data_IF_020700149099
#
_entry.id   IF_020700149099
#
_cell.length_a   1.000
_cell.length_b   1.000
_cell.length_c   1.000
_cell.angle_alpha   90.00
_cell.angle_beta   90.00
_cell.angle_gamma   90.00
#
_symmetry.space_group_name_H-M   'P 1'
#
loop_
_entity.id
_entity.type
_entity.pdbx_description
1 polymer ?
#
# COMPACT_ATOMS: atom_id res chain seq x y z
N UNK A 1 -2.75 -22.26 -7.55
CA UNK A 1 -1.28 -21.69 -7.01
C UNK A 1 -1.14 -20.52 -7.10
N UNK A 2 -1.19 -19.82 -6.02
CA UNK A 2 -0.39 -18.53 -5.55
C UNK A 2 0.36 -18.38 -5.59
N UNK A 3 1.57 -18.12 -7.00
CA UNK A 3 2.75 -17.67 -6.74
C UNK A 3 3.23 -16.27 -5.98
N UNK A 4 4.31 -16.18 -5.07
CA UNK A 4 4.81 -15.30 -4.53
C UNK A 4 6.01 -15.10 -5.13
N UNK A 5 6.55 -13.73 -5.07
CA UNK A 5 7.95 -13.29 -5.64
C UNK A 5 7.86 -11.79 -4.66
N UNK A 6 9.00 -12.55 -3.91
CA UNK A 6 9.83 -11.77 -3.34
C UNK A 6 11.71 -11.63 -3.69
N UNK A 7 11.74 -10.77 -3.96
CA UNK A 7 13.16 -10.31 -4.36
C UNK A 7 13.58 -9.35 -3.66
N UNK A 8 14.51 -9.57 -2.61
CA UNK A 8 15.35 -8.62 -1.74
C UNK A 8 16.73 -8.63 -2.25
N UNK A 9 17.96 -7.96 -2.00
CA UNK A 9 19.00 -8.01 -2.14
C UNK A 9 18.90 -6.55 -1.32
N UNK A 10 19.99 -7.33 -0.23
CA UNK A 10 20.38 -6.14 1.00
C UNK A 10 22.43 -6.57 0.55
N UNK A 11 23.04 -5.04 0.85
CA UNK A 11 24.69 -5.25 1.18
C UNK A 11 24.96 -4.47 2.60
N UNK A 12 25.79 -6.10 3.53
CA UNK A 12 25.96 -4.90 4.71
C UNK A 12 26.90 -3.90 4.38
N UNK A 13 27.30 -3.30 4.69
CA UNK A 13 28.74 -2.29 4.47
C UNK A 13 28.45 -0.96 5.78
N UNK A 14 28.68 -1.64 6.67
CA UNK A 14 29.16 -1.00 8.17
C UNK A 14 30.89 -0.38 8.47
N UNK A 15 31.21 0.74 8.37
CA UNK A 15 31.77 1.54 9.33
C UNK A 15 32.79 1.21 10.38
N UNK A 16 34.13 0.26 10.25
CA UNK A 16 35.02 0.00 11.72
C UNK A 16 34.66 -1.19 12.29
N UNK A 17 35.69 -1.90 12.69
CA UNK A 17 37.17 -1.98 11.89
C UNK A 17 37.57 -3.00 10.83
N UNK A 18 38.23 -3.53 10.76
CA UNK A 18 38.60 -4.14 9.28
C UNK A 18 38.44 -5.73 9.93
N UNK A 19 37.10 -6.44 9.62
CA UNK A 19 36.42 -7.71 9.59
C UNK A 19 36.38 -7.86 7.93
N UNK A 20 37.34 -8.84 7.39
CA UNK A 20 36.51 -8.59 6.18
C UNK A 20 35.36 -9.43 5.81
N UNK A 21 34.49 -8.83 5.61
CA UNK A 21 32.98 -9.13 5.55
C UNK A 21 33.17 -9.51 4.06
N UNK A 22 32.91 -10.80 4.09
CA UNK A 22 32.69 -11.56 2.61
C UNK A 22 30.95 -11.19 2.32
N UNK A 23 30.78 -10.12 0.96
CA UNK A 23 29.32 -10.19 0.53
C UNK A 23 29.15 -11.21 0.39
N UNK A 24 27.83 -11.64 0.79
CA UNK A 24 26.30 -12.64 0.31
C UNK A 24 25.75 -11.82 0.05
N UNK A 25 24.77 -12.30 -1.04
CA UNK A 25 23.72 -12.44 -1.44
C UNK A 25 22.49 -13.62 -1.48
N UNK A 26 21.39 -13.35 -0.70
CA UNK A 26 20.44 -13.86 -0.21
C UNK A 26 19.06 -13.71 -0.90
N UNK A 27 18.63 -14.97 -1.78
CA UNK A 27 17.16 -14.44 -2.59
C UNK A 27 16.72 -15.26 -1.87
N UNK A 28 15.37 -14.79 -1.57
CA UNK A 28 13.97 -16.16 -1.27
C UNK A 28 13.16 -16.34 -2.03
N UNK A 29 12.83 -16.82 -2.78
CA UNK A 29 11.69 -17.40 -3.65
C UNK A 29 10.77 -18.25 -1.99
N UNK A 30 9.20 -17.85 -2.11
CA UNK A 30 8.46 -18.19 -1.22
C UNK A 30 6.98 -18.53 -2.03
N UNK A 31 6.98 -19.88 -1.98
CA UNK A 31 5.36 -20.23 -2.55
C UNK A 31 4.51 -21.01 -0.97
N UNK A 32 3.54 -20.64 -1.42
CA UNK A 32 2.81 -21.27 0.12
C UNK A 32 3.30 -22.67 0.69
N UNK A 33 4.41 -23.04 0.14
CA UNK A 33 5.03 -24.25 0.95
C UNK A 33 6.19 -24.85 0.87
N UNK A 34 7.07 -24.03 0.55
CA UNK A 34 8.63 -23.87 0.53
C UNK A 34 8.62 -22.66 0.16
N UNK A 35 9.81 -22.30 1.06
CA UNK A 35 10.80 -20.80 1.29
C UNK A 35 12.26 -22.04 0.47
N UNK A 36 12.46 -21.56 -0.38
CA UNK A 36 13.98 -21.40 -0.76
C UNK A 36 15.14 -20.55 -1.14
N UNK A 37 15.62 -20.33 0.08
CA UNK A 37 17.10 -19.31 0.12
C UNK A 37 17.95 -19.29 -0.38
N UNK A 38 18.33 -18.97 -1.60
CA UNK A 38 19.68 -19.35 -2.19
C UNK A 38 20.35 -18.30 -2.23
N UNK A 39 21.93 -18.63 -1.24
CA UNK A 39 23.28 -17.98 -0.74
C UNK A 39 24.14 -18.53 -1.46
N UNK A 40 25.02 -17.59 -2.40
CA UNK A 40 25.77 -17.90 -3.30
C UNK A 40 27.27 -17.93 -2.95
N UNK A 41 28.11 -18.80 -2.46
CA UNK A 41 29.17 -18.56 -2.17
C UNK A 41 30.57 -17.75 -3.33
N UNK A 42 31.51 -16.81 -2.31
CA UNK A 42 32.15 -16.14 -3.04
C UNK A 42 33.10 -16.25 -4.10
N UNK A 43 33.00 -15.48 -5.58
CA UNK A 43 33.97 -15.85 -6.66
C UNK A 43 32.65 -15.89 -8.05
N UNK A 44 31.47 -16.34 -7.66
CA UNK A 44 30.75 -16.41 -8.49
C UNK A 44 30.55 -15.01 -9.27
N UNK A 45 30.23 -14.71 -10.63
CA UNK A 45 29.68 -13.30 -10.93
C UNK A 45 28.02 -13.65 -10.90
N UNK A 46 27.85 -12.93 -9.77
CA UNK A 46 26.68 -13.24 -8.87
C UNK A 46 25.43 -12.53 -10.40
N UNK A 47 25.48 -11.76 -11.15
CA UNK A 47 25.00 -11.40 -12.55
C UNK A 47 24.33 -12.70 -13.27
N UNK A 48 25.13 -14.21 -13.38
CA UNK A 48 24.80 -15.24 -13.75
C UNK A 48 24.00 -16.12 -13.32
N UNK A 49 24.41 -16.25 -11.98
CA UNK A 49 24.11 -17.17 -10.81
C UNK A 49 22.13 -16.73 -11.13
N UNK A 50 22.13 -15.31 -10.26
CA UNK A 50 20.67 -15.05 -10.62
C UNK A 50 20.04 -15.28 -11.82
N UNK A 51 20.20 -14.94 -12.84
CA UNK A 51 19.95 -14.46 -13.91
C UNK A 51 19.51 -16.51 -14.30
N UNK A 52 20.38 -17.25 -14.24
CA UNK A 52 20.15 -18.81 -14.48
C UNK A 52 19.46 -19.26 -13.58
N UNK A 53 19.22 -19.09 -11.74
CA UNK A 53 18.41 -19.58 -11.34
C UNK A 53 16.68 -19.42 -11.53
N UNK A 54 16.62 -18.15 -11.58
CA UNK A 54 15.45 -17.34 -12.05
C UNK A 54 15.03 -17.69 -13.55
N UNK A 55 15.92 -18.05 -14.59
CA UNK A 55 15.75 -18.95 -15.91
C UNK A 55 15.01 -20.63 -15.20
N UNK A 56 15.69 -20.96 -14.52
CA UNK A 56 15.30 -22.63 -13.82
C UNK A 56 14.19 -22.42 -13.54
N UNK A 57 13.88 -21.37 -12.55
CA UNK A 57 12.43 -21.25 -11.75
C UNK A 57 10.92 -20.65 -12.44
N UNK A 58 11.11 -19.70 -13.27
CA UNK A 58 9.91 -19.09 -13.89
C UNK A 58 10.08 -19.42 -15.42
N UNK A 59 11.23 -20.42 -15.99
CA UNK A 59 11.35 -20.98 -17.27
C UNK A 59 11.46 -19.80 -18.26
N UNK A 60 10.92 -20.16 -19.64
CA UNK A 60 11.03 -19.08 -20.51
C UNK A 60 9.39 -18.83 -20.78
N UNK A 61 9.06 -17.48 -21.07
CA UNK A 61 7.96 -17.09 -21.45
C UNK A 61 7.09 -15.94 -20.35
N UNK A 62 5.53 -15.99 -20.06
CA UNK A 62 4.89 -15.34 -19.04
C UNK A 62 4.58 -16.15 -18.26
N UNK A 63 4.78 -15.93 -17.05
CA UNK A 63 4.36 -16.51 -15.35
C UNK A 63 3.53 -15.66 -15.21
N UNK A 64 2.35 -16.12 -14.44
CA UNK A 64 1.91 -15.22 -13.47
C UNK A 64 1.88 -15.16 -12.19
N UNK A 65 2.36 -13.81 -11.64
CA UNK A 65 2.52 -13.81 -10.24
C UNK A 65 1.44 -12.82 -9.69
N UNK A 66 1.01 -13.78 -8.03
CA UNK A 66 0.08 -12.79 -7.97
C UNK A 66 0.64 -11.63 -7.11
N UNK A 67 1.65 -11.83 -6.38
CA UNK A 67 2.47 -10.69 -5.59
C UNK A 67 3.97 -10.60 -6.08
N UNK A 68 4.30 -9.42 -6.53
CA UNK A 68 5.82 -9.17 -6.73
C UNK A 68 6.14 -8.11 -5.67
N UNK A 69 7.05 -8.83 -4.77
CA UNK A 69 7.71 -7.79 -3.65
C UNK A 69 9.08 -7.54 -4.40
N UNK A 70 9.11 -6.13 -4.38
CA UNK A 70 10.59 -5.65 -4.35
C UNK A 70 11.29 -4.98 -3.31
N UNK A 71 12.24 -5.65 -2.76
CA UNK A 71 13.29 -5.09 -2.11
C UNK A 71 14.95 -5.03 -1.80
N UNK A 72 15.04 -3.99 -2.69
CA UNK A 72 16.36 -3.94 -2.81
C UNK A 72 16.97 -2.90 -2.64
N UNK A 73 17.67 -2.56 -1.39
CA UNK A 73 18.24 -1.69 -1.15
C UNK A 73 20.12 -0.92 -1.94
N UNK A 74 20.72 -1.92 -2.56
CA UNK A 74 21.65 -1.41 -3.34
C UNK A 74 21.86 -3.04 -4.63
N UNK A 75 22.26 -2.73 -5.24
CA UNK A 75 22.26 -3.52 -6.47
C UNK A 75 21.47 -3.55 -7.83
N UNK A 76 22.22 -4.52 -9.24
CA UNK A 76 21.02 -4.94 -10.40
C UNK A 76 20.54 -5.93 -10.00
N UNK A 77 19.28 -6.08 -10.18
CA UNK A 77 18.29 -6.78 -10.55
C UNK A 77 17.88 -7.12 -12.05
N UNK A 78 18.43 -8.37 -12.41
CA UNK A 78 18.65 -8.56 -13.99
C UNK A 78 17.70 -9.92 -13.76
N UNK A 79 16.73 -9.83 -14.86
CA UNK A 79 15.69 -10.82 -15.09
C UNK A 79 16.07 -11.68 -16.51
N UNK A 80 15.60 -12.50 -16.80
CA UNK A 80 15.81 -13.27 -17.57
C UNK A 80 15.22 -12.51 -18.79
N UNK A 81 15.90 -12.08 -20.06
CA UNK A 81 15.35 -11.29 -21.17
C UNK A 81 13.88 -11.63 -21.77
N UNK A 82 13.68 -13.28 -22.03
CA UNK A 82 12.40 -13.60 -22.54
C UNK A 82 11.32 -13.79 -21.29
N UNK A 83 11.61 -13.35 -20.62
CA UNK A 83 10.70 -13.43 -19.22
C UNK A 83 9.57 -12.46 -18.88
N UNK A 84 8.04 -12.69 -18.95
CA UNK A 84 7.52 -11.52 -18.83
C UNK A 84 6.59 -12.09 -17.30
N UNK A 85 6.49 -11.24 -16.40
CA UNK A 85 5.66 -11.34 -15.54
C UNK A 85 4.33 -10.78 -15.17
N UNK A 86 3.11 -11.82 -15.37
CA UNK A 86 2.12 -11.27 -15.20
C UNK A 86 1.69 -11.20 -14.31
N UNK A 87 1.43 -10.00 -13.31
CA UNK A 87 1.33 -9.38 -12.00
C UNK A 87 0.00 -8.72 -12.07
N UNK A 88 -0.43 -9.10 -10.55
CA UNK A 88 -1.97 -8.54 -10.13
C UNK A 88 -1.63 -7.67 -9.15
N UNK A 89 -0.59 -7.76 -8.10
CA UNK A 89 -0.26 -6.74 -6.82
C UNK A 89 1.51 -6.54 -7.27
N UNK A 90 2.20 -5.18 -7.03
CA UNK A 90 3.37 -4.85 -6.55
C UNK A 90 3.54 -4.16 -5.03
N UNK A 91 4.15 -4.81 -4.95
CA UNK A 91 4.93 -4.09 -3.23
C UNK A 91 5.89 -3.82 -3.11
N UNK A 92 6.89 -2.59 -2.96
CA UNK A 92 7.66 -1.66 -3.32
C UNK A 92 8.57 -1.22 -2.08
N UNK A 93 9.23 -1.69 -2.02
CA UNK A 93 10.11 -1.66 -0.59
C UNK A 93 10.45 -0.12 -0.17
N UNK A 94 11.26 0.45 -1.36
CA UNK A 94 12.01 1.31 -1.56
C UNK A 94 11.83 2.36 -3.39
N UNK A 95 12.20 3.65 -3.24
CA UNK A 95 12.00 4.56 -4.45
C UNK A 95 11.39 4.25 -5.57
N UNK A 96 9.99 3.75 -5.21
CA UNK A 96 9.11 3.44 -5.97
C UNK A 96 8.83 3.76 -7.35
N UNK A 97 8.75 4.80 -7.51
CA UNK A 97 8.77 5.58 -9.14
C UNK A 97 10.02 5.06 -9.84
N UNK A 98 11.63 4.97 -9.41
CA UNK A 98 12.32 4.82 -9.85
C UNK A 98 12.18 3.06 -10.41
N UNK A 99 11.98 2.00 -9.41
CA UNK A 99 11.76 1.04 -9.46
C UNK A 99 10.79 0.92 -10.51
N UNK A 100 9.47 1.39 -10.26
CA UNK A 100 8.12 0.88 -11.89
C UNK A 100 8.60 1.23 -13.18
N UNK A 101 9.63 2.16 -13.41
CA UNK A 101 10.14 2.29 -14.52
C UNK A 101 11.15 1.24 -14.67
N UNK A 102 11.99 0.39 -13.75
CA UNK A 102 13.14 -0.13 -14.27
C UNK A 102 12.66 -1.66 -14.21
N UNK A 103 11.75 -1.58 -13.70
CA UNK A 103 10.69 -3.11 -14.12
C UNK A 103 9.77 -3.19 -15.57
N UNK A 104 9.28 -2.17 -16.01
CA UNK A 104 8.95 -2.29 -17.10
C UNK A 104 8.76 -3.16 -17.97
N UNK A 105 9.58 -2.99 -18.31
CA UNK A 105 10.48 -4.16 -19.56
C UNK A 105 9.87 -5.63 -19.24
N UNK A 106 10.20 -6.30 -17.99
CA UNK A 106 9.80 -7.56 -17.54
C UNK A 106 8.24 -7.85 -17.26
N UNK A 107 7.75 -6.87 -16.57
CA UNK A 107 6.15 -6.93 -16.75
C UNK A 107 5.58 -7.27 -17.71
N UNK A 108 4.52 -8.08 -17.59
CA UNK A 108 3.72 -8.24 -19.31
C UNK A 108 2.67 -7.05 -19.27
N UNK A 109 2.11 -6.45 -20.34
CA UNK A 109 1.24 -5.46 -20.56
C UNK A 109 0.52 -6.20 -20.38
N UNK A 110 -0.45 -7.27 -19.77
CA UNK A 110 -1.48 -7.69 -19.40
C UNK A 110 -1.85 -7.79 -17.91
N UNK A 111 -0.89 -7.24 -17.24
CA UNK A 111 -0.79 -6.82 -15.54
C UNK A 111 -1.54 -6.06 -15.94
N UNK A 112 -1.78 -4.83 -16.70
CA UNK A 112 -2.00 -3.49 -16.10
C UNK A 112 -3.83 -2.58 -16.47
N UNK A 113 -3.92 -2.30 -16.01
CA UNK A 113 -3.74 -1.50 -14.50
C UNK A 113 -3.72 -2.28 -13.63
N UNK A 114 -2.98 -2.79 -12.15
CA UNK A 114 -2.55 -3.60 -11.63
C UNK A 114 -4.40 -3.29 -10.97
N UNK A 115 -4.45 -4.65 -10.03
CA UNK A 115 -4.97 -4.70 -9.18
C UNK A 115 -4.93 -3.90 -7.59
N UNK A 116 -3.46 -3.72 -6.93
CA UNK A 116 -2.87 -3.04 -6.34
C UNK A 116 -1.29 -3.22 -6.61
N UNK A 117 -0.82 -1.65 -6.06
CA UNK A 117 0.14 -1.46 -5.89
C UNK A 117 0.31 -0.65 -4.23
N UNK A 118 1.89 -1.44 -3.82
CA UNK A 118 1.82 -0.86 -2.30
C UNK A 118 2.96 -0.20 -2.17
N UNK A 119 3.32 1.10 -1.94
CA UNK A 119 4.57 1.55 -1.95
C UNK A 119 4.99 2.86 -0.79
N UNK A 120 6.17 2.62 -0.43
CA UNK A 120 6.86 3.44 0.78
C UNK A 120 6.99 4.45 0.02
N UNK A 121 7.10 5.49 0.67
CA UNK A 121 7.01 7.17 0.34
C UNK A 121 8.00 7.96 1.77
N UNK A 122 8.42 9.18 1.38
CA UNK A 122 9.47 9.69 2.61
C UNK A 122 7.91 10.72 2.56
N UNK A 123 7.56 11.65 1.70
CA UNK A 123 7.11 13.04 1.70
C UNK A 123 5.65 12.87 1.07
N UNK A 124 4.95 13.98 1.33
CA UNK A 124 3.96 14.03 0.22
C UNK A 124 4.20 14.55 -1.06
N UNK A 125 5.02 14.87 -1.16
CA UNK A 125 5.58 15.47 -2.45
C UNK A 125 5.93 14.41 -3.65
N UNK A 126 6.13 13.21 -3.16
CA UNK A 126 7.15 12.18 -3.82
C UNK A 126 6.52 11.91 -4.72
N UNK A 127 7.53 11.60 -6.08
CA UNK A 127 7.21 11.83 -7.20
C UNK A 127 6.29 10.72 -8.22
N UNK A 128 6.44 9.32 -7.13
CA UNK A 128 5.93 8.19 -7.31
C UNK A 128 4.10 8.44 -7.19
N UNK A 129 3.47 9.66 -6.80
CA UNK A 129 1.88 9.74 -6.36
C UNK A 129 1.71 10.25 -7.83
N UNK A 130 3.14 10.87 -8.57
CA UNK A 130 2.45 11.06 -10.31
C UNK A 130 2.86 10.44 -11.09
N UNK A 131 2.99 8.88 -11.05
CA UNK A 131 3.52 7.78 -11.78
C UNK A 131 1.96 7.06 -12.29
N UNK A 132 2.12 6.76 -13.37
CA UNK A 132 0.96 6.68 -14.15
C UNK A 132 0.53 5.00 -13.93
N UNK A 133 1.37 4.15 -13.92
CA UNK A 133 1.16 3.08 -13.13
C UNK A 133 0.31 3.08 -11.47
N UNK A 134 0.74 3.94 -10.85
CA UNK A 134 0.09 4.37 -9.70
C UNK A 134 -1.53 4.36 -10.02
N UNK A 135 -1.33 5.55 -10.71
CA UNK A 135 -2.78 5.95 -10.71
C UNK A 135 -3.72 5.54 -11.43
N UNK A 136 -3.29 4.37 -12.73
CA UNK A 136 -4.17 3.97 -13.31
C UNK A 136 -4.57 2.67 -12.11
N UNK A 137 -3.75 1.81 -11.06
CA UNK A 137 -3.94 0.73 -10.23
C UNK A 137 -5.44 0.92 -9.54
N UNK A 138 -5.96 -0.42 -9.26
CA UNK A 138 -7.09 -0.29 -8.48
C UNK A 138 -7.04 0.20 -7.15
N UNK A 139 -5.88 -0.31 -6.28
CA UNK A 139 -5.70 0.12 -4.74
C UNK A 139 -4.43 0.66 -4.56
N UNK A 140 -4.23 1.62 -3.88
CA UNK A 140 -2.97 1.74 -3.38
C UNK A 140 -2.86 1.90 -1.64
N UNK A 141 -1.72 0.86 -1.39
CA UNK A 141 -1.35 0.86 -0.23
C UNK A 141 -0.24 1.70 -0.01
N UNK A 142 -0.26 2.97 0.86
CA UNK A 142 0.96 3.80 1.15
C UNK A 142 1.73 3.49 2.52
N UNK A 143 2.73 3.48 2.91
CA UNK A 143 3.66 3.43 3.47
C UNK A 143 4.16 4.70 3.76
N UNK A 144 4.13 6.03 5.33
CA UNK A 144 4.86 6.45 5.63
C UNK A 144 6.30 6.15 6.25
N UNK A 145 7.46 6.74 5.81
CA UNK A 145 8.61 6.38 6.34
C UNK A 145 9.03 7.43 7.26
N UNK A 146 8.37 8.66 7.05
CA UNK A 146 8.94 10.05 7.97
C UNK A 146 8.86 11.33 7.30
N UNK A 147 7.72 11.68 7.39
CA UNK A 147 7.47 13.62 6.83
C UNK A 147 5.98 13.81 7.71
N UNK A 148 5.85 14.05 9.09
CA UNK A 148 4.83 14.26 9.54
C UNK A 148 3.98 15.85 9.42
N UNK A 149 4.70 17.00 8.36
CA UNK A 149 4.65 17.90 8.61
C UNK A 149 4.11 18.26 7.10
N UNK A 150 3.55 17.08 6.33
CA UNK A 150 3.66 16.66 4.89
C UNK A 150 2.11 17.35 4.39
N UNK A 151 2.24 18.32 3.63
CA UNK A 151 0.51 18.26 3.03
C UNK A 151 0.48 17.14 2.36
N UNK A 152 -0.57 15.87 3.06
CA UNK A 152 -0.89 14.48 2.53
C UNK A 152 -2.20 14.70 1.83
N UNK A 153 -3.11 15.72 2.50
CA UNK A 153 -4.08 15.74 1.99
C UNK A 153 -4.09 16.62 0.51
N UNK A 154 -3.51 17.43 -0.13
CA UNK A 154 -3.07 17.56 -1.40
C UNK A 154 -2.44 16.56 -2.40
N UNK A 155 -1.64 15.93 -1.73
CA UNK A 155 -1.13 14.49 -2.48
C UNK A 155 -2.54 13.48 -2.62
N UNK A 156 -3.12 12.80 -1.88
CA UNK A 156 -4.12 12.14 -1.19
C UNK A 156 -5.00 12.85 -2.43
N UNK A 157 -6.09 13.92 -2.58
CA UNK A 157 -7.03 14.04 -3.46
C UNK A 157 -6.20 14.02 -4.91
N UNK A 158 -5.07 13.83 -5.30
CA UNK A 158 -4.84 13.85 -6.75
C UNK A 158 -4.76 11.87 -7.02
N UNK A 159 -4.95 11.09 -6.40
CA UNK A 159 -5.08 10.06 -6.20
C UNK A 159 -6.26 9.41 -6.92
N UNK A 160 -6.23 9.18 -7.98
CA UNK A 160 -7.67 8.53 -8.57
C UNK A 160 -8.12 7.08 -8.29
N UNK A 161 -7.59 6.43 -7.32
CA UNK A 161 -7.66 5.20 -7.30
C UNK A 161 -9.10 5.06 -6.32
N UNK A 162 -10.13 3.93 -6.46
CA UNK A 162 -10.69 3.83 -5.80
C UNK A 162 -10.76 3.54 -4.15
N UNK A 163 -9.79 2.87 -4.11
CA UNK A 163 -8.99 2.52 -2.40
C UNK A 163 -7.49 2.88 -2.36
N UNK A 164 -7.35 4.02 -1.35
CA UNK A 164 -6.37 4.39 -0.65
C UNK A 164 -6.36 4.10 0.84
N UNK A 165 -5.14 3.31 0.56
CA UNK A 165 -5.02 2.87 2.15
C UNK A 165 -3.93 3.31 3.08
N UNK A 166 -3.54 3.66 3.86
CA UNK A 166 -2.23 3.98 4.34
C UNK A 166 -1.72 3.14 5.31
N UNK A 167 -0.51 1.99 4.82
CA UNK A 167 -0.58 0.91 5.48
C UNK A 167 -0.02 1.27 6.75
N UNK A 168 0.75 2.40 6.50
CA UNK A 168 1.51 3.11 7.88
C UNK A 168 1.96 4.00 7.72
N UNK A 169 1.53 4.98 9.07
CA UNK A 169 1.63 6.20 9.26
C UNK A 169 -0.04 6.83 9.17
N UNK A 170 -0.50 7.60 9.61
CA UNK A 170 -1.55 9.18 9.77
C UNK A 170 -1.73 9.96 9.58
N UNK A 171 -2.57 10.77 8.96
CA UNK A 171 -2.90 12.27 8.65
C UNK A 171 -3.11 12.51 9.75
N UNK A 172 -2.80 13.80 10.26
CA UNK A 172 -3.60 14.91 10.95
C UNK A 172 -5.23 14.84 10.43
N UNK A 173 -6.19 14.63 11.95
CA UNK A 173 -7.01 15.62 11.45
C UNK A 173 -7.52 16.27 10.92
N UNK A 174 -7.09 17.69 10.57
CA UNK A 174 -7.46 18.68 9.94
C UNK A 174 -7.12 18.16 8.26
N UNK A 175 -6.21 17.73 8.08
CA UNK A 175 -6.08 16.89 6.55
C UNK A 175 -7.14 15.79 6.20
N UNK A 176 -7.11 15.11 7.25
CA UNK A 176 -8.17 14.11 6.94
C UNK A 176 -10.06 14.95 6.48
N UNK A 177 -10.16 16.06 6.98
CA UNK A 177 -10.91 17.02 7.09
C UNK A 177 -11.12 17.33 5.70
N UNK A 178 -9.78 18.07 5.26
CA UNK A 178 -9.49 18.84 4.19
C UNK A 178 -9.57 17.50 2.98
N UNK A 179 -9.40 16.68 3.09
CA UNK A 179 -9.52 15.24 2.06
C UNK A 179 -10.76 15.22 1.95
N UNK A 180 -12.13 15.28 2.80
CA UNK A 180 -13.53 15.12 2.86
C UNK A 180 -14.02 16.46 2.35
N UNK A 181 -13.57 17.47 2.45
CA UNK A 181 -13.70 18.60 1.55
C UNK A 181 -13.90 18.24 0.54
N UNK A 182 -12.34 18.15 0.03
CA UNK A 182 -11.78 18.01 -1.39
C UNK A 182 -12.75 17.31 -2.14
N UNK A 183 -13.57 15.86 -1.53
CA UNK A 183 -14.32 14.56 -1.99
C UNK A 183 -15.98 15.59 -1.97
N UNK A 184 -16.06 16.21 -1.13
CA UNK A 184 -17.37 17.31 -0.95
C UNK A 184 -17.52 17.64 -2.55
N UNK A 185 -16.55 18.85 -2.89
CA UNK A 185 -16.55 19.56 -3.99
C UNK A 185 -16.15 18.47 -5.25
N UNK A 186 -15.54 17.28 -5.33
CA UNK A 186 -15.39 16.60 -6.35
C UNK A 186 -15.50 15.13 -6.05
N UNK A 187 -17.25 14.79 -5.94
CA UNK A 187 -17.08 13.18 -5.85
C UNK A 187 -16.78 12.25 -6.38
N UNK A 188 -16.62 11.11 -5.35
CA UNK A 188 -15.95 9.75 -5.89
C UNK A 188 -16.88 9.04 -6.38
N UNK A 189 -16.62 7.98 -7.04
CA UNK A 189 -17.69 7.26 -7.76
C UNK A 189 -17.94 6.05 -6.35
N UNK A 190 -18.94 5.58 -6.41
CA UNK A 190 -19.73 4.85 -4.71
C UNK A 190 -18.48 3.62 -4.76
N UNK A 191 -18.60 3.03 -3.72
CA UNK A 191 -17.33 1.91 -2.88
C UNK A 191 -16.11 2.78 -3.17
N UNK A 192 -15.33 4.10 -3.46
CA UNK A 192 -14.27 4.64 -3.10
C UNK A 192 -14.02 4.95 -1.84
N UNK A 193 -12.78 4.34 -1.57
CA UNK A 193 -12.44 4.25 0.33
C UNK A 193 -10.59 5.13 0.26
N UNK A 194 -10.68 5.92 1.30
CA UNK A 194 -9.44 6.38 1.77
C UNK A 194 -9.53 5.88 3.79
N UNK A 195 -8.39 5.17 4.16
CA UNK A 195 -8.49 4.72 5.40
C UNK A 195 -7.07 4.49 5.89
N UNK A 196 -6.82 4.61 7.32
CA UNK A 196 -5.57 5.01 7.94
C UNK A 196 -5.88 4.23 9.17
N UNK A 197 -4.78 3.29 10.08
CA UNK A 197 -4.53 2.84 11.16
C UNK A 197 -4.57 4.21 12.11
N UNK A 198 -5.52 3.79 13.16
CA UNK A 198 -5.21 5.25 14.40
C UNK A 198 -5.42 4.37 15.64
N UNK A 199 -4.82 5.09 16.88
CA UNK A 199 -5.11 4.40 18.38
C UNK A 199 -7.00 5.40 18.50
N UNK A 200 -6.83 6.73 18.17
CA UNK A 200 -7.38 7.90 18.66
C UNK A 200 -8.94 8.01 17.24
N UNK A 201 -9.30 6.43 17.07
CA UNK A 201 -10.23 6.41 16.17
C UNK A 201 -11.92 7.42 16.57
N UNK A 202 -12.22 7.57 17.99
CA UNK A 202 -13.15 8.19 18.89
C UNK A 202 -12.81 9.09 18.28
N UNK A 203 -11.90 9.70 19.15
CA UNK A 203 -11.51 11.49 19.02
C UNK A 203 -11.74 11.84 17.45
N UNK A 204 -11.24 10.77 16.43
CA UNK A 204 -11.07 11.38 15.65
C UNK A 204 -12.54 11.37 15.00
N UNK A 205 -13.68 10.52 14.93
CA UNK A 205 -14.55 10.34 14.79
C UNK A 205 -15.78 11.91 15.76
N UNK A 206 -15.77 12.04 16.78
CA UNK A 206 -15.99 13.14 17.85
C UNK A 206 -15.67 14.64 17.11
N UNK A 207 -14.02 14.57 16.50
CA UNK A 207 -13.45 15.81 15.93
C UNK A 207 -14.56 16.11 14.36
N UNK A 208 -14.33 14.82 13.74
CA UNK A 208 -14.86 15.14 12.47
C UNK A 208 -16.65 15.45 11.90
N UNK A 209 -17.20 15.30 13.92
CA UNK A 209 -18.44 15.78 14.11
C UNK A 209 -18.79 17.70 14.35
N UNK A 210 -17.38 18.34 14.85
CA UNK A 210 -17.31 19.34 15.15
C UNK A 210 -16.97 20.10 13.62
N UNK A 211 -15.82 20.04 12.56
CA UNK A 211 -15.13 20.46 11.65
C UNK A 211 -15.84 20.07 10.22
N UNK A 212 -16.65 18.90 10.11
CA UNK A 212 -17.91 18.94 8.56
C UNK A 212 -19.22 18.67 8.99
N UNK A 213 -19.98 19.04 8.31
CA UNK A 213 -21.17 19.08 8.56
C UNK A 213 -21.65 17.92 8.43
N UNK A 214 -21.53 17.09 8.98
CA UNK A 214 -21.70 15.57 8.99
C UNK A 214 -23.00 15.50 10.46
N UNK A 215 -23.77 14.72 9.85
CA UNK A 215 -24.85 13.92 11.00
C UNK A 215 -24.15 12.91 11.62
N UNK A 216 -24.28 12.69 13.02
CA UNK A 216 -23.85 11.56 13.54
C UNK A 216 -24.86 10.44 12.80
N UNK A 217 -23.91 8.59 12.77
CA UNK A 217 -24.86 7.91 12.09
C UNK A 217 -24.94 6.82 12.16
N UNK A 218 -25.47 5.53 12.65
CA UNK A 218 -25.03 4.46 11.98
C UNK A 218 -25.21 3.62 10.97
N UNK A 219 -24.08 3.22 10.79
CA UNK A 219 -23.80 2.58 8.90
C UNK A 219 -23.66 0.84 9.30
N UNK A 220 -24.81 0.34 8.93
CA UNK A 220 -25.36 -1.18 9.44
C UNK A 220 -24.12 -2.08 8.32
N UNK A 221 -24.35 -2.08 7.58
CA UNK A 221 -23.44 -2.65 6.75
C UNK A 221 -21.70 -2.78 6.91
N UNK A 222 -21.37 -1.69 7.50
CA UNK A 222 -19.97 -1.54 8.39
C UNK A 222 -20.27 -1.32 9.85
N UNK A 223 -20.98 -1.98 10.44
CA UNK A 223 -21.15 -2.12 11.52
C UNK A 223 -19.56 -2.92 12.92
N UNK A 224 -19.22 -1.64 13.90
CA UNK A 224 -17.76 -2.14 14.23
C UNK A 224 -18.06 -1.80 15.90
N UNK A 225 -18.47 -2.82 16.31
CA UNK A 225 -18.63 -2.58 17.89
C UNK A 225 -18.40 -1.90 18.67
N UNK A 226 -16.83 -2.07 18.50
CA UNK A 226 -15.94 -0.77 19.34
C UNK A 226 -16.31 0.50 19.15
N UNK A 227 -16.80 0.98 17.91
CA UNK A 227 -17.26 1.96 17.44
C UNK A 227 -18.74 1.88 16.36
N UNK A 228 -19.62 1.90 17.24
CA UNK A 228 -20.91 1.85 16.79
C UNK A 228 -21.44 3.03 16.14
N UNK A 229 -20.86 4.38 16.15
CA UNK A 229 -21.57 5.14 15.61
C UNK A 229 -20.15 5.92 14.80
N UNK A 230 -21.14 6.19 13.64
CA UNK A 230 -19.76 7.07 12.86
C UNK A 230 -20.33 8.41 12.06
N UNK A 231 -20.25 9.09 10.79
CA UNK A 231 -20.39 10.39 10.44
C UNK A 231 -20.69 10.27 8.89
N UNK A 232 -21.72 10.93 8.56
CA UNK A 232 -22.10 10.67 7.27
C UNK A 232 -22.56 12.27 6.68
N UNK A 233 -22.20 12.14 5.59
CA UNK A 233 -22.33 13.82 4.81
C UNK A 233 -23.10 13.54 3.77
N UNK A 234 -24.15 13.83 3.47
CA UNK A 234 -24.86 13.68 1.77
C UNK A 234 -24.04 14.54 1.18
N UNK A 235 -23.66 14.45 -0.35
CA UNK A 235 -22.76 15.12 -0.85
C UNK A 235 -23.61 15.04 -2.57
N UNK A 236 -24.81 14.41 -2.75
CA UNK A 236 -26.08 14.39 -3.59
C UNK A 236 -27.27 13.87 -3.20
N UNK A 237 -27.92 13.47 -4.44
CA UNK A 237 -29.20 13.13 -4.39
C UNK A 237 -29.38 11.33 -4.00
N UNK A 238 -27.88 10.83 -4.44
CA UNK A 238 -27.59 8.92 -4.28
C UNK A 238 -26.27 9.32 -4.09
N UNK A 239 -25.71 10.02 -3.35
CA UNK A 239 -24.10 9.66 -2.87
C UNK A 239 -23.79 10.60 -1.43
N UNK A 240 -23.48 9.67 -1.06
CA UNK A 240 -22.98 10.27 0.62
C UNK A 240 -21.41 9.86 1.20
N UNK A 241 -20.91 10.56 2.09
CA UNK A 241 -19.35 10.08 2.65
C UNK A 241 -19.75 9.87 4.45
N UNK A 242 -19.21 8.59 4.43
CA UNK A 242 -19.67 7.93 5.43
C UNK A 242 -18.10 7.73 6.11
N UNK A 243 -17.82 8.41 7.13
CA UNK A 243 -16.52 8.20 8.25
C UNK A 243 -16.90 7.47 9.48
N UNK A 244 -16.51 6.36 9.63
CA UNK A 244 -16.58 5.00 10.77
C UNK A 244 -15.19 4.37 10.72
N UNK A 245 -15.10 3.96 12.24
CA UNK A 245 -14.35 2.78 12.58
C UNK A 245 -13.94 1.58 12.36
N UNK A 246 -13.41 1.06 12.03
CA UNK A 246 -13.45 -0.62 11.30
C UNK A 246 -11.79 -1.16 11.91
N UNK A 247 -12.38 -2.43 12.31
CA UNK A 247 -10.05 -3.48 12.08
C UNK A 247 -9.77 -3.25 11.24
N UNK A 248 -8.45 -3.16 11.66
CA UNK A 248 -7.06 -2.84 10.53
C UNK A 248 -7.25 -4.36 10.37
N UNK A 249 -6.43 -4.08 8.83
CA UNK A 249 -6.16 -5.68 8.16
C UNK A 249 -5.34 -6.62 9.08
N UNK A 250 -4.15 -5.73 9.90
CA UNK A 250 -3.78 -7.18 11.02
C UNK A 250 -4.19 -6.88 12.19
N UNK A 251 -5.73 -6.60 12.90
CA UNK A 251 -6.08 -6.51 13.73
C UNK A 251 -5.76 -7.29 15.17
N UNK A 252 -5.57 -8.82 14.60
CA UNK A 252 -5.14 -9.59 15.76
C UNK A 252 -3.81 -9.51 15.92
N UNK A 253 -2.68 -9.32 15.05
CA UNK A 253 -1.33 -9.37 15.57
C UNK A 253 -1.26 -7.88 15.69
N UNK A 254 -2.08 -6.39 15.55
CA UNK A 254 -1.81 -5.31 16.27
C UNK A 254 -1.65 -5.45 17.63
N UNK A 255 -2.94 -5.95 17.80
CA UNK A 255 -3.38 -6.21 19.39
C UNK A 255 -2.15 -6.54 20.32
N UNK A 256 -1.20 -7.53 19.48
CA UNK A 256 -0.28 -8.24 20.20
C UNK A 256 1.41 -7.44 20.31
N UNK A 257 0.91 -6.24 19.45
CA UNK A 257 1.91 -5.02 19.99
C UNK A 257 2.10 -4.08 20.81
N UNK A 258 2.83 -3.81 21.68
CA UNK A 258 2.68 -3.06 23.10
C UNK A 258 2.03 -1.47 22.30
N UNK A 259 2.21 -1.17 21.17
CA UNK A 259 2.12 -0.06 20.66
C UNK A 259 1.41 -0.55 18.94
N UNK A 260 0.67 -0.99 19.23
CA UNK A 260 -0.45 -1.60 17.75
C UNK A 260 -1.13 -0.50 17.69
N UNK A 261 -1.61 -0.35 16.31
CA UNK A 261 -2.70 -0.02 15.54
C UNK A 261 -4.03 -1.04 15.08
N UNK A 262 -5.04 -1.64 16.29
CA UNK A 262 -5.66 -2.48 15.44
C UNK A 262 -7.02 -2.35 14.80
N UNK A 263 -6.78 -1.05 15.05
CA UNK A 263 -8.48 -0.06 14.64
C UNK A 263 -8.32 0.88 13.69
N UNK A 264 -8.64 1.21 12.63
CA UNK A 264 -8.66 2.16 11.59
C UNK A 264 -9.73 2.84 11.70
N UNK A 265 -9.49 4.59 10.97
CA UNK A 265 -10.59 5.29 10.40
C UNK A 265 -11.15 4.95 9.00
N UNK A 266 -11.96 4.97 8.22
CA UNK A 266 -12.49 4.82 7.37
C UNK A 266 -13.14 5.59 7.02
N UNK A 267 -13.32 6.65 5.53
CA UNK A 267 -13.62 7.14 5.11
C UNK A 267 -14.26 6.45 3.29
N UNK A 268 -15.59 6.48 3.00
CA UNK A 268 -16.28 5.48 2.07
C UNK A 268 -17.12 6.22 1.61
N UNK A 269 -16.69 6.46 0.47
CA UNK A 269 -18.12 7.11 -0.66
C UNK A 269 -19.32 5.91 -1.07
N UNK A 270 -20.53 5.95 -0.53
CA UNK A 270 -21.44 5.34 -0.25
C UNK A 270 -22.94 5.66 -1.20
N UNK A 271 -23.84 4.87 -1.75
CA UNK A 271 -25.36 5.53 -2.08
C UNK A 271 -25.74 5.96 -0.76
N UNK A 272 -26.51 7.26 -0.95
CA UNK A 272 -27.15 7.74 -0.13
C UNK A 272 -28.47 6.97 0.25
N UNK A 273 -28.50 7.18 1.97
CA UNK A 273 -29.29 6.32 2.98
C UNK A 273 -28.44 5.01 2.96
N UNK A 274 -27.35 4.76 2.61
CA UNK A 274 -26.85 3.48 3.39
C UNK A 274 -26.67 3.70 5.13
N UNK A 275 -26.33 5.11 5.51
CA UNK A 275 -25.89 5.94 6.97
C UNK A 275 -27.74 5.66 7.18
N UNK A 276 -28.02 5.70 8.63
CA UNK A 276 -29.21 5.69 9.60
C UNK A 276 -29.02 7.00 10.42
N UNK A 277 -29.41 8.41 10.43
CA UNK A 277 -28.62 9.04 10.94
C UNK A 277 -29.08 8.84 12.69
N UNK A 278 -28.42 9.32 13.36
CA UNK A 278 -28.72 9.12 15.14
C UNK A 278 -29.46 10.15 15.91
N UNK A 279 -30.43 9.36 16.16
CA UNK A 279 -31.72 10.96 16.63
C UNK A 279 -30.99 11.38 18.36
#
# INVERSE_FOLDING_TARGET
MNEFIRVAASMRGGRLPVVQCTPYIQYTLSNDYQMSTVTYPPGNRIRHAIRRHLGNVLGNGEVSVRLLEIDCQDGVLRFPGDVKLKVQEIKLRRNGNAVLHAIRPVISERSFPLQKISILVQEAGDPVFQNQVVKASGAVDIRIDYDPDGNWAEALKKLPNKIVHMAVGEIPIEQLGELAFGWMENPRMEGSKFSMPSRDVATILERAAEVLPVCNATIESRRCDEFPVGASIQISEDLEINIYGAMAPNHEKELLKPNGKPWMIVMESMAFGSAAPCG
#
